data_IF_509886635981
#
_entry.id   IF_509886635981
#
_cell.length_a   1.000
_cell.length_b   1.000
_cell.length_c   1.000
_cell.angle_alpha   90.00
_cell.angle_beta   90.00
_cell.angle_gamma   90.00
#
_symmetry.space_group_name_H-M   'P 1'
#
loop_
_entity.id
_entity.type
_entity.pdbx_description
1 polymer ?
#
# COMPACT_ATOMS: atom_id res chain seq x y z
N UNK A 1 -8.57 -15.39 -16.70
CA UNK A 1 -8.45 -16.49 -16.88
C UNK A 1 -7.43 -16.72 -15.09
N UNK A 2 -6.95 -15.73 -14.66
CA UNK A 2 -6.25 -15.91 -13.33
C UNK A 2 -7.68 -15.14 -11.87
N UNK A 3 -8.51 -14.29 -12.26
CA UNK A 3 -9.41 -13.91 -11.07
C UNK A 3 -10.62 -15.25 -10.61
N UNK A 4 -10.91 -16.32 -11.84
CA UNK A 4 -11.32 -17.91 -11.47
C UNK A 4 -10.27 -18.85 -10.85
N UNK A 5 -9.24 -18.48 -11.18
CA UNK A 5 -8.38 -19.49 -10.37
C UNK A 5 -8.18 -18.93 -8.72
N UNK A 6 -8.29 -18.06 -8.39
CA UNK A 6 -8.17 -17.68 -7.43
C UNK A 6 -9.43 -17.87 -6.03
N UNK A 7 -10.46 -17.51 -6.94
CA UNK A 7 -12.25 -18.22 -5.97
C UNK A 7 -11.86 -19.51 -5.73
N UNK A 8 -11.44 -20.58 -6.64
CA UNK A 8 -11.02 -22.06 -7.28
C UNK A 8 -10.35 -22.30 -6.02
N UNK A 9 -9.43 -21.40 -5.92
CA UNK A 9 -8.59 -21.63 -4.88
C UNK A 9 -8.89 -21.45 -3.47
N UNK A 10 -8.99 -19.91 -2.87
CA UNK A 10 -9.85 -19.70 -1.61
C UNK A 10 -11.14 -20.67 -1.11
N UNK A 11 -11.52 -21.76 -2.35
CA UNK A 11 -12.58 -22.69 -2.29
C UNK A 11 -12.22 -23.56 -1.37
N UNK A 12 -10.84 -24.12 -2.50
CA UNK A 12 -10.30 -25.11 -1.98
C UNK A 12 -9.47 -25.30 -0.61
N UNK A 13 -8.82 -24.08 0.11
CA UNK A 13 -7.86 -23.83 0.90
C UNK A 13 -9.38 -23.68 2.38
N UNK A 14 -10.18 -23.52 2.14
CA UNK A 14 -11.21 -23.64 3.66
C UNK A 14 -11.99 -24.52 3.87
N UNK A 15 -10.90 -25.13 5.02
CA UNK A 15 -10.87 -26.19 5.79
C UNK A 15 -11.86 -26.65 6.16
N UNK A 16 -12.75 -27.55 6.75
CA UNK A 16 -13.70 -27.92 7.51
C UNK A 16 -13.03 -28.10 8.95
N UNK A 17 -13.55 -26.97 10.17
CA UNK A 17 -12.97 -27.19 11.09
C UNK A 17 -12.56 -28.44 12.11
N UNK A 18 -11.77 -28.28 12.35
CA UNK A 18 -10.46 -29.29 13.30
C UNK A 18 -11.61 -29.82 14.54
N UNK A 19 -11.39 -31.13 15.07
CA UNK A 19 -11.81 -31.20 16.30
C UNK A 19 -11.71 -30.54 17.12
N UNK A 20 -10.11 -30.19 17.59
CA UNK A 20 -9.84 -29.17 18.76
C UNK A 20 -9.80 -28.04 18.36
N UNK A 21 -10.76 -27.40 17.37
CA UNK A 21 -10.90 -26.00 16.85
C UNK A 21 -12.14 -25.71 17.72
N UNK A 22 -12.97 -26.88 17.30
CA UNK A 22 -14.79 -26.83 18.01
C UNK A 22 -14.61 -26.93 19.48
N UNK A 23 -13.77 -27.59 20.31
CA UNK A 23 -13.45 -27.95 21.79
C UNK A 23 -12.91 -26.76 22.20
N UNK A 24 -11.97 -26.10 21.25
CA UNK A 24 -11.31 -24.63 22.06
C UNK A 24 -12.62 -22.96 22.14
N UNK A 25 -13.76 -23.56 20.92
CA UNK A 25 -14.68 -23.14 20.95
C UNK A 25 -15.54 -22.80 22.43
N UNK A 26 -15.30 -23.49 23.31
CA UNK A 26 -16.13 -23.80 24.65
C UNK A 26 -15.58 -23.28 25.84
N UNK A 27 -14.21 -22.64 25.30
CA UNK A 27 -13.62 -21.70 26.31
C UNK A 27 -13.55 -20.77 26.03
N UNK A 28 -13.42 -19.60 26.51
CA UNK A 28 -13.05 -18.02 26.72
C UNK A 28 -11.74 -18.25 27.13
N UNK A 29 -11.08 -18.17 26.17
CA UNK A 29 -9.43 -17.95 26.08
C UNK A 29 -9.45 -16.54 25.50
N UNK A 30 -8.66 -15.51 25.96
CA UNK A 30 -8.16 -14.23 25.24
C UNK A 30 -7.23 -14.59 23.72
N UNK A 31 -6.51 -15.53 24.38
CA UNK A 31 -5.48 -15.67 22.70
C UNK A 31 -5.98 -17.57 22.51
N UNK A 32 -6.33 -17.56 21.34
CA UNK A 32 -6.92 -19.31 20.62
C UNK A 32 -5.30 -19.53 20.25
N UNK A 33 -5.07 -20.86 20.78
CA UNK A 33 -3.90 -21.54 20.52
C UNK A 33 -3.64 -21.33 19.11
N UNK A 34 -4.23 -21.72 18.70
CA UNK A 34 -4.60 -21.87 16.82
C UNK A 34 -4.16 -20.18 16.48
N UNK A 35 -4.53 -19.48 16.92
CA UNK A 35 -4.06 -17.86 16.37
C UNK A 35 -2.83 -17.60 17.04
N UNK A 36 -2.17 -17.95 18.19
CA UNK A 36 -0.91 -18.17 18.33
C UNK A 36 -0.11 -18.85 17.77
N UNK A 37 -0.16 -20.00 17.74
CA UNK A 37 0.51 -20.49 16.57
C UNK A 37 0.62 -20.55 14.85
N UNK A 38 -0.82 -19.81 14.83
CA UNK A 38 -0.07 -19.02 13.61
C UNK A 38 0.67 -17.92 13.40
N UNK A 39 0.18 -17.25 13.71
CA UNK A 39 1.56 -15.89 14.49
C UNK A 39 2.29 -16.42 14.27
N UNK A 40 2.92 -17.33 15.36
CA UNK A 40 4.25 -17.43 15.60
C UNK A 40 4.78 -18.55 14.30
N UNK A 41 4.42 -18.81 13.72
CA UNK A 41 4.52 -19.99 12.52
C UNK A 41 4.52 -18.96 11.22
N UNK A 42 3.44 -18.00 11.06
CA UNK A 42 4.04 -17.01 9.92
C UNK A 42 4.52 -16.00 10.67
N UNK A 43 4.92 -15.32 11.64
CA UNK A 43 6.23 -14.46 11.78
C UNK A 43 6.69 -15.23 12.27
N UNK A 44 8.14 -15.94 11.66
CA UNK A 44 8.89 -16.75 11.71
C UNK A 44 9.89 -15.57 11.93
N UNK A 45 10.84 -15.68 13.54
CA UNK A 45 11.54 -15.03 14.13
C UNK A 45 12.81 -15.25 13.24
N UNK A 46 13.54 -16.16 13.00
CA UNK A 46 14.51 -16.38 11.95
C UNK A 46 14.44 -16.17 10.85
N UNK A 47 13.42 -15.76 10.45
CA UNK A 47 13.48 -14.70 8.81
C UNK A 47 14.04 -13.20 9.27
N UNK A 48 12.98 -12.76 10.47
CA UNK A 48 14.32 -11.22 10.46
C UNK A 48 15.41 -11.61 10.79
N UNK A 49 16.09 -12.19 11.40
CA UNK A 49 17.44 -12.92 11.19
C UNK A 49 18.17 -12.80 9.48
N UNK A 50 17.35 -13.38 8.85
CA UNK A 50 18.02 -13.23 7.26
C UNK A 50 18.55 -11.71 6.97
N UNK A 51 19.65 -11.62 6.42
CA UNK A 51 19.91 -10.19 6.10
C UNK A 51 19.06 -9.77 4.60
N UNK A 52 18.14 -10.75 4.00
CA UNK A 52 17.14 -10.44 2.53
C UNK A 52 15.94 -9.69 3.16
N UNK A 53 15.22 -10.62 4.56
CA UNK A 53 13.98 -9.79 5.25
C UNK A 53 14.86 -8.80 5.68
N UNK A 54 16.12 -8.28 6.45
CA UNK A 54 16.27 -7.14 6.64
C UNK A 54 16.45 -6.07 5.59
N UNK A 55 16.88 -6.23 4.55
CA UNK A 55 16.75 -5.45 3.33
C UNK A 55 15.91 -5.83 2.94
N UNK A 56 14.62 -6.01 2.56
CA UNK A 56 12.93 -5.98 2.40
C UNK A 56 12.52 -5.03 3.90
N UNK A 57 12.55 -5.05 4.73
CA UNK A 57 12.12 -4.27 5.69
C UNK A 57 12.49 -3.02 5.58
N UNK A 58 13.87 -3.31 5.48
CA UNK A 58 14.34 -1.70 5.36
C UNK A 58 14.24 -0.85 4.40
N UNK A 59 13.71 -1.47 3.06
CA UNK A 59 12.99 -0.68 2.01
C UNK A 59 11.92 0.15 2.06
N UNK A 60 10.86 -1.20 2.73
CA UNK A 60 9.73 -1.05 2.69
C UNK A 60 9.59 0.26 3.72
N UNK A 61 10.96 0.31 4.63
CA UNK A 61 10.61 1.36 5.72
C UNK A 61 10.55 2.78 5.22
N UNK A 62 11.88 2.72 4.00
CA UNK A 62 12.35 4.07 3.23
C UNK A 62 11.15 4.64 2.66
N UNK A 63 10.24 3.64 1.67
CA UNK A 63 9.56 3.62 1.19
C UNK A 63 8.50 4.55 1.18
N UNK A 64 7.64 4.17 2.92
CA UNK A 64 6.69 4.49 3.41
C UNK A 64 7.13 5.64 3.84
N UNK A 65 8.40 6.39 4.36
CA UNK A 65 9.03 7.51 4.93
C UNK A 65 9.03 8.26 3.67
N UNK A 66 9.56 8.20 2.38
CA UNK A 66 9.45 8.88 1.30
C UNK A 66 7.79 8.92 0.83
N UNK A 67 7.08 7.96 0.77
CA UNK A 67 5.46 8.32 0.37
C UNK A 67 4.69 9.37 1.44
N UNK A 68 4.85 9.14 3.16
CA UNK A 68 4.37 10.05 3.98
C UNK A 68 4.84 11.94 3.98
N UNK A 69 6.34 11.99 3.49
CA UNK A 69 6.79 12.96 3.61
C UNK A 69 6.22 14.37 2.52
N UNK A 70 5.94 13.94 1.20
CA UNK A 70 5.33 14.68 0.60
C UNK A 70 3.54 15.29 0.57
N UNK A 71 3.34 13.77 1.21
CA UNK A 71 1.79 13.75 1.54
C UNK A 71 1.43 14.88 3.30
N UNK A 72 2.18 14.86 4.06
CA UNK A 72 2.37 15.91 5.21
C UNK A 72 2.58 17.24 4.44
N UNK A 73 3.99 17.24 3.44
CA UNK A 73 4.14 18.62 3.55
C UNK A 73 3.46 19.58 2.80
N UNK A 74 2.66 18.81 2.47
CA UNK A 74 1.94 19.47 0.46
C UNK A 74 1.24 20.59 1.23
N UNK A 75 0.09 20.50 2.83
CA UNK A 75 -0.63 21.70 3.05
C UNK A 75 -0.01 22.54 3.37
N UNK A 76 1.57 22.47 4.10
CA UNK A 76 2.42 23.68 4.42
C UNK A 76 3.54 24.26 3.24
N UNK A 77 3.78 23.50 2.40
CA UNK A 77 4.43 23.91 1.01
C UNK A 77 3.38 24.60 0.10
N UNK A 78 1.84 24.14 0.11
CA UNK A 78 1.14 25.39 -0.65
C UNK A 78 0.41 26.59 0.26
N UNK A 79 0.81 26.58 1.29
CA UNK A 79 0.50 28.13 2.25
C UNK A 79 1.79 28.31 2.30
N UNK A 80 3.01 28.28 2.19
CA UNK A 80 4.36 29.47 2.29
C UNK A 80 4.24 29.88 0.38
N UNK A 81 3.19 28.86 -0.38
CA UNK A 81 3.33 29.50 -2.02
C UNK A 81 1.99 30.72 -2.06
N UNK A 82 1.37 30.90 -0.57
CA UNK A 82 -0.02 31.86 -0.61
C UNK A 82 -0.96 31.57 -1.10
N UNK A 83 -0.91 30.12 -1.62
CA UNK A 83 -2.37 29.55 -1.96
C UNK A 83 -2.86 29.35 -0.75
N UNK A 84 -4.41 29.96 -0.66
CA UNK A 84 -5.56 29.85 -0.35
C UNK A 84 -6.04 28.71 0.49
N UNK A 85 -5.89 28.37 1.95
CA UNK A 85 -6.55 27.36 2.68
C UNK A 85 -7.04 26.47 1.86
N UNK A 86 -8.21 26.97 0.92
CA UNK A 86 -9.22 26.15 0.28
C UNK A 86 -8.56 25.33 -0.89
N UNK A 87 -7.68 25.77 -1.60
CA UNK A 87 -6.88 25.39 -2.58
C UNK A 87 -6.11 24.09 -1.93
N UNK A 88 -5.38 24.55 -0.67
CA UNK A 88 -4.30 23.53 -0.04
C UNK A 88 -5.33 22.26 0.24
N UNK A 89 -6.28 22.37 0.77
CA UNK A 89 -7.44 21.31 1.42
C UNK A 89 -7.60 20.66 0.08
N UNK A 90 -7.92 21.05 -1.16
CA UNK A 90 -8.42 20.61 -2.60
C UNK A 90 -7.16 19.96 -2.80
N UNK A 91 -5.78 20.21 -2.79
CA UNK A 91 -4.76 19.24 -3.11
C UNK A 91 -4.98 17.82 -2.04
N UNK A 92 -5.11 18.26 -0.91
CA UNK A 92 -5.14 16.55 -0.19
C UNK A 92 -5.95 15.67 -0.41
N UNK A 93 -7.22 16.28 -1.41
CA UNK A 93 -8.34 15.86 -1.48
C UNK A 93 -8.27 15.22 -3.08
N UNK A 94 -7.91 15.81 -3.94
CA UNK A 94 -7.28 15.08 -5.16
C UNK A 94 -6.41 14.12 -5.17
N UNK A 95 -5.24 14.12 -4.03
CA UNK A 95 -4.49 13.15 -3.83
C UNK A 95 -5.92 11.79 -3.46
N UNK A 96 -6.47 12.21 -2.38
CA UNK A 96 -7.17 11.04 -1.85
C UNK A 96 -8.10 10.22 -2.99
N UNK A 97 -8.76 11.10 -3.66
CA UNK A 97 -9.49 10.53 -4.82
C UNK A 97 -8.70 9.99 -5.82
N UNK A 98 -7.45 10.75 -6.73
CA UNK A 98 -6.83 9.71 -7.50
C UNK A 98 -6.22 8.06 -7.23
N UNK A 99 -5.35 8.34 -5.33
CA UNK A 99 -5.24 7.31 -4.88
C UNK A 99 -6.22 6.28 -4.95
N UNK A 100 -7.65 6.16 -4.61
CA UNK A 100 -9.02 5.29 -4.79
C UNK A 100 -8.82 5.01 -6.29
N UNK A 101 -8.78 5.77 -7.61
CA UNK A 101 -9.03 5.87 -8.75
C UNK A 101 -7.47 4.75 -8.98
N UNK A 102 -6.37 4.76 -8.53
CA UNK A 102 -4.81 3.59 -8.89
C UNK A 102 -5.33 2.53 -8.65
N UNK A 103 -5.65 2.87 -7.06
CA UNK A 103 -6.12 1.02 -6.25
C UNK A 103 -7.22 0.50 -7.32
N UNK A 104 -8.35 1.27 -7.86
CA UNK A 104 -9.21 0.33 -8.68
C UNK A 104 -8.46 0.01 -10.27
N UNK A 105 -7.45 0.78 -10.66
CA UNK A 105 -6.63 0.37 -11.73
C UNK A 105 -6.33 -0.73 -12.03
N UNK A 106 -5.14 -0.66 -10.66
CA UNK A 106 -4.11 -1.42 -10.25
C UNK A 106 -4.98 -3.10 -10.04
N UNK A 107 -6.49 -3.11 -9.20
CA UNK A 107 -6.93 -4.50 -8.80
C UNK A 107 -7.48 -4.71 -10.05
N UNK A 108 -8.03 -4.00 -11.31
CA UNK A 108 -8.32 -4.47 -12.43
C UNK A 108 -7.36 -4.80 -13.21
N UNK A 109 -5.99 -4.13 -13.16
CA UNK A 109 -4.72 -4.42 -13.99
C UNK A 109 -3.91 -5.97 -13.73
N UNK A 110 -4.33 -6.00 -12.04
CA UNK A 110 -3.74 -7.59 -11.20
C UNK A 110 -4.64 -8.96 -12.22
N UNK A 111 -5.15 -8.59 -13.13
CA UNK A 111 -6.55 -9.71 -13.41
C UNK A 111 -5.65 -9.97 -14.84
N UNK A 112 -5.32 -9.23 -15.60
CA UNK A 112 -4.27 -9.53 -16.41
C UNK A 112 -3.21 -10.60 -16.29
N UNK A 113 -3.24 -11.98 -17.10
CA UNK A 113 -2.17 -13.11 -16.55
C UNK A 113 -0.86 -12.61 -17.20
N UNK A 114 -0.91 -11.92 -17.77
CA UNK A 114 0.52 -10.74 -18.27
C UNK A 114 1.24 -10.16 -17.87
N UNK A 115 0.99 -9.66 -16.76
CA UNK A 115 1.86 -8.98 -16.09
C UNK A 115 2.21 -9.27 -14.56
N UNK A 116 3.19 -8.94 -13.73
CA UNK A 116 4.14 -9.51 -12.68
C UNK A 116 3.68 -8.14 -12.11
N UNK A 117 3.10 -8.20 -11.19
CA UNK A 117 2.31 -6.69 -10.84
C UNK A 117 3.88 -6.62 -9.41
N UNK A 118 5.12 -7.31 -8.83
CA UNK A 118 6.06 -6.90 -8.59
C UNK A 118 6.55 -6.11 -9.31
N UNK A 119 7.00 -6.36 -10.67
CA UNK A 119 7.40 -5.73 -11.59
C UNK A 119 6.57 -4.07 -11.86
N UNK A 120 5.35 -4.23 -12.31
CA UNK A 120 4.73 -3.02 -11.96
C UNK A 120 4.69 -1.92 -11.17
N UNK A 121 4.82 -2.72 -9.24
CA UNK A 121 5.03 -2.00 -8.29
C UNK A 121 6.19 -1.14 -8.37
N UNK A 122 7.81 -1.69 -9.12
CA UNK A 122 8.90 -1.28 -8.65
C UNK A 122 8.47 -0.14 -9.45
N UNK A 123 8.31 -0.01 -10.61
CA UNK A 123 8.15 1.20 -11.76
C UNK A 123 7.23 2.00 -11.58
N UNK A 124 6.36 1.85 -10.92
CA UNK A 124 5.23 2.88 -10.38
C UNK A 124 6.37 3.90 -8.84
N UNK A 125 6.96 3.11 -8.28
CA UNK A 125 8.01 3.69 -7.44
C UNK A 125 8.80 4.52 -8.14
N UNK A 126 9.66 4.13 -9.23
CA UNK A 126 10.62 4.90 -9.62
C UNK A 126 10.15 6.12 -10.41
N UNK A 127 8.95 5.93 -10.91
CA UNK A 127 7.85 6.90 -11.67
C UNK A 127 7.77 8.26 -10.41
N UNK A 128 7.15 7.96 -9.12
CA UNK A 128 6.92 8.73 -8.10
C UNK A 128 7.58 9.10 -7.68
N UNK A 129 8.71 8.73 -7.14
CA UNK A 129 10.44 8.90 -6.98
C UNK A 129 10.74 10.15 -7.95
N UNK A 130 10.72 10.46 -9.32
CA UNK A 130 10.80 11.40 -9.83
C UNK A 130 10.21 12.57 -9.81
N UNK A 131 8.84 12.46 -9.58
CA UNK A 131 7.58 13.04 -9.89
C UNK A 131 8.05 14.21 -8.65
N UNK A 132 8.15 13.36 -7.64
CA UNK A 132 8.84 14.01 -6.44
C UNK A 132 9.99 15.26 -6.21
N UNK A 133 10.58 14.66 -6.79
CA UNK A 133 12.05 15.85 -7.46
C UNK A 133 11.68 16.60 -8.09
N UNK A 134 11.19 16.57 -9.70
CA UNK A 134 10.43 17.49 -10.24
C UNK A 134 9.54 18.48 -9.71
N UNK A 135 8.57 18.20 -8.62
CA UNK A 135 7.98 18.82 -7.96
C UNK A 135 8.65 19.99 -7.10
N UNK A 136 9.24 19.63 -6.76
CA UNK A 136 10.44 20.66 -5.91
C UNK A 136 10.85 21.92 -7.07
N UNK A 137 10.99 21.83 -8.51
CA UNK A 137 10.92 22.83 -9.15
C UNK A 137 9.93 23.77 -9.41
N UNK A 138 8.95 22.95 -9.85
CA UNK A 138 7.80 23.35 -10.14
C UNK A 138 6.58 24.49 -8.74
N UNK A 139 6.69 25.94 -8.72
CA UNK A 139 6.33 26.06 -7.42
C UNK A 139 4.57 27.09 -7.94
N UNK A 140 3.95 26.40 -8.66
CA UNK A 140 2.69 26.89 -9.41
C UNK A 140 1.83 26.02 -8.93
N UNK A 141 0.76 26.91 -8.74
CA UNK A 141 -0.96 26.14 -8.66
C UNK A 141 -1.24 24.62 -9.43
N UNK A 142 -0.90 24.89 -10.46
CA UNK A 142 -1.04 23.94 -11.72
C UNK A 142 -0.12 22.92 -11.65
N UNK A 143 0.87 23.26 -11.60
CA UNK A 143 2.21 22.19 -10.91
C UNK A 143 1.58 21.22 -9.91
N UNK A 144 1.40 22.00 -8.71
CA UNK A 144 1.10 21.22 -7.81
C UNK A 144 -0.28 20.46 -7.63
N UNK A 145 -1.38 20.92 -8.33
CA UNK A 145 -2.24 19.87 -8.89
C UNK A 145 -2.26 18.67 -9.53
N UNK A 146 -1.30 18.55 -10.94
CA UNK A 146 -0.54 17.92 -11.67
C UNK A 146 0.15 17.02 -10.36
N UNK A 147 1.12 17.59 -9.98
CA UNK A 147 1.72 16.34 -8.62
C UNK A 147 0.94 15.53 -8.07
N UNK A 148 0.10 16.49 -7.41
CA UNK A 148 -0.97 15.99 -6.57
C UNK A 148 -2.28 14.37 -7.24
N UNK A 149 -2.17 14.42 -8.37
CA UNK A 149 -3.06 14.09 -8.92
C UNK A 149 -2.24 12.99 -9.35
N UNK A 150 -1.02 13.06 -9.86
CA UNK A 150 -0.08 11.72 -10.84
C UNK A 150 0.44 10.92 -9.33
N UNK A 151 1.01 11.74 -8.36
CA UNK A 151 1.52 11.40 -7.12
C UNK A 151 0.37 10.56 -6.47
N UNK A 152 -0.94 10.67 -6.04
CA UNK A 152 -1.94 9.67 -5.94
C UNK A 152 -2.05 8.32 -6.77
N UNK A 153 -2.26 8.85 -7.70
CA UNK A 153 -2.82 7.66 -8.58
C UNK A 153 -1.23 6.64 -8.85
N UNK A 154 -0.20 6.91 -8.77
CA UNK A 154 1.16 5.97 -8.82
C UNK A 154 0.95 4.91 -7.64
N UNK A 155 0.57 5.73 -6.16
CA UNK A 155 0.98 4.73 -4.75
C UNK A 155 -0.62 3.92 -4.43
N UNK A 156 -1.66 4.47 -5.97
CA UNK A 156 -2.83 3.33 -5.33
C UNK A 156 -2.40 2.49 -5.94
#
# INVERSE_FOLDING_TARGET
MACKSAISYHLSVTRVATQKDIQQNQQCVCCPEAVVRTIVTMLNFKLLKSPSFLLLTLSGFFTMLGIYCPFIFIAQRAEDMKITKEWSTLLITAIGISNTIGRITCGVTSCFPKMDSLVISYVTMFITGGIIIISNYLHTLNGQMTFAILFGFNIG
#
